data_IF_816925495921
#
_entry.id   IF_816925495921
#
_cell.length_a   1.000
_cell.length_b   1.000
_cell.length_c   1.000
_cell.angle_alpha   90.00
_cell.angle_beta   90.00
_cell.angle_gamma   90.00
#
_symmetry.space_group_name_H-M   'P 1'
#
loop_
_entity.id
_entity.type
_entity.pdbx_description
1 polymer ?
#
# COMPACT_ATOMS: atom_id res chain seq x y z
N UNK A 1 24.33 -9.66 -9.48
CA UNK A 1 22.94 -9.64 -9.20
C UNK A 1 23.12 -8.85 -8.30
N UNK A 2 22.68 -9.62 -6.99
CA UNK A 2 22.04 -9.07 -5.63
C UNK A 2 23.63 -7.74 -5.17
N UNK A 3 24.25 -7.96 -5.31
CA UNK A 3 25.32 -6.56 -5.07
C UNK A 3 24.54 -5.33 -5.87
N UNK A 4 24.36 -5.59 -7.12
CA UNK A 4 23.59 -4.33 -8.14
C UNK A 4 22.51 -4.17 -7.61
N UNK A 5 21.42 -5.24 -7.31
CA UNK A 5 20.22 -4.85 -6.99
C UNK A 5 20.29 -4.07 -5.10
N UNK A 6 21.22 -4.70 -4.32
CA UNK A 6 21.08 -3.96 -3.11
C UNK A 6 22.09 -2.48 -3.34
N UNK A 7 22.68 -2.10 -4.17
CA UNK A 7 23.28 -0.66 -4.45
C UNK A 7 22.00 0.14 -4.93
N UNK A 8 21.02 -0.35 -6.13
CA UNK A 8 20.02 0.29 -6.46
C UNK A 8 18.77 0.50 -5.44
N UNK A 9 18.91 -0.39 -4.77
CA UNK A 9 17.30 0.16 -3.50
C UNK A 9 18.26 0.65 -2.58
N UNK A 10 19.48 1.11 -1.78
CA UNK A 10 19.99 1.81 -1.35
C UNK A 10 19.63 3.46 -1.98
N UNK A 11 19.92 3.54 -2.75
CA UNK A 11 20.41 4.67 -3.84
C UNK A 11 19.16 5.30 -4.01
N UNK A 12 18.00 4.18 -4.60
CA UNK A 12 16.60 5.04 -4.54
C UNK A 12 16.01 5.46 -2.92
N UNK A 13 16.63 4.65 -1.50
CA UNK A 13 15.97 5.54 -0.63
C UNK A 13 16.50 6.48 -0.16
N UNK A 14 18.06 6.83 -0.78
CA UNK A 14 18.56 7.77 -0.37
C UNK A 14 17.91 9.17 -1.07
N UNK A 15 18.14 8.68 -2.82
CA UNK A 15 17.42 10.02 -3.01
C UNK A 15 15.72 10.19 -2.89
N UNK A 16 15.15 9.57 -2.52
CA UNK A 16 13.77 9.81 -1.91
C UNK A 16 13.97 10.50 -0.31
N UNK A 17 14.96 10.17 0.49
CA UNK A 17 14.90 10.87 1.67
C UNK A 17 15.34 12.11 1.36
N UNK A 18 16.55 13.01 0.52
CA UNK A 18 17.11 13.78 0.53
C UNK A 18 15.97 14.78 -0.36
N UNK A 19 15.10 14.38 -0.94
CA UNK A 19 14.23 15.15 -1.94
C UNK A 19 12.72 15.51 -1.07
N UNK A 20 12.36 14.23 -0.14
CA UNK A 20 11.47 14.69 1.01
C UNK A 20 12.00 15.86 1.87
N UNK A 21 13.51 15.73 2.32
CA UNK A 21 14.07 16.93 3.17
C UNK A 21 13.94 18.25 2.23
N UNK A 22 14.41 18.20 1.14
CA UNK A 22 14.23 19.35 0.60
C UNK A 22 12.77 20.32 0.31
N UNK A 23 11.64 18.69 -0.07
CA UNK A 23 10.44 19.42 0.04
C UNK A 23 10.01 20.56 1.09
N UNK A 24 10.40 19.46 2.36
CA UNK A 24 9.79 20.16 3.99
C UNK A 24 10.62 21.44 3.94
N UNK A 25 12.07 21.82 3.37
CA UNK A 25 12.62 23.14 3.29
C UNK A 25 12.12 23.80 2.32
N UNK A 26 11.41 23.73 1.35
CA UNK A 26 10.69 24.66 0.73
C UNK A 26 9.23 24.80 1.32
N UNK A 27 8.76 23.89 1.82
CA UNK A 27 7.92 24.10 2.63
C UNK A 27 7.59 25.15 4.07
N UNK A 28 8.63 24.72 4.84
CA UNK A 28 8.44 25.29 6.12
C UNK A 28 10.02 26.91 6.17
N UNK A 29 10.71 26.93 5.64
CA UNK A 29 11.62 27.55 5.59
C UNK A 29 11.39 28.78 3.95
N UNK A 30 11.48 28.20 2.96
CA UNK A 30 11.09 29.28 1.84
C UNK A 30 10.11 30.28 1.54
N UNK A 31 9.08 29.53 2.47
CA UNK A 31 7.43 30.07 2.26
C UNK A 31 6.83 30.00 0.67
N UNK A 32 7.21 28.76 -0.52
CA UNK A 32 6.74 28.62 -1.74
C UNK A 32 5.62 27.93 -1.85
N UNK A 33 5.06 27.22 -0.63
CA UNK A 33 3.42 26.42 -0.54
C UNK A 33 2.27 27.35 -0.38
N UNK A 34 2.09 28.48 -1.68
CA UNK A 34 0.57 29.15 -1.68
C UNK A 34 -0.21 28.28 -1.48
N UNK A 35 -1.53 28.35 -1.22
CA UNK A 35 -2.73 28.08 -1.11
C UNK A 35 -3.16 27.28 -2.57
N UNK A 36 -2.94 27.78 -3.15
CA UNK A 36 -3.19 27.27 -4.54
C UNK A 36 -2.09 26.18 -5.19
N UNK A 37 -1.04 25.57 -4.66
CA UNK A 37 0.01 24.52 -4.50
C UNK A 37 0.34 23.39 -3.17
N UNK A 38 -0.67 23.92 -1.90
CA UNK A 38 -1.46 23.30 -0.92
C UNK A 38 -3.14 22.26 -1.52
N UNK A 39 -3.48 22.59 -2.15
CA UNK A 39 -4.48 22.03 -2.95
C UNK A 39 -4.25 21.06 -4.36
N UNK A 40 -2.85 21.89 -4.97
CA UNK A 40 -2.50 20.74 -6.01
C UNK A 40 -1.90 19.52 -5.27
N UNK A 41 -1.19 19.68 -4.26
CA UNK A 41 -0.99 18.57 -3.47
C UNK A 41 -1.94 17.79 -2.77
N UNK A 42 -2.53 18.09 -2.43
CA UNK A 42 -4.21 17.26 -2.09
C UNK A 42 -4.75 16.69 -2.86
N UNK A 43 -5.28 17.23 -4.55
CA UNK A 43 -5.63 16.25 -5.22
C UNK A 43 -4.34 15.50 -5.82
N UNK A 44 -3.36 15.57 -5.90
CA UNK A 44 -2.19 14.78 -6.12
C UNK A 44 -2.33 13.75 -5.48
N UNK A 45 -2.00 13.72 -3.88
CA UNK A 45 -2.03 12.60 -3.06
C UNK A 45 -3.55 11.82 -3.49
N UNK A 46 -4.95 12.50 -3.36
CA UNK A 46 -6.15 11.89 -3.81
C UNK A 46 -5.72 10.95 -4.85
N UNK A 47 -5.17 11.57 -5.98
CA UNK A 47 -4.94 10.70 -7.23
C UNK A 47 -4.08 9.79 -7.01
N UNK A 48 -3.13 10.08 -6.28
CA UNK A 48 -2.22 8.62 -6.03
C UNK A 48 -2.97 7.47 -5.10
N UNK A 49 -3.29 7.79 -4.57
CA UNK A 49 -4.59 7.20 -3.36
C UNK A 49 -5.52 5.94 -4.74
N UNK A 50 -5.86 6.96 -5.46
CA UNK A 50 -6.93 6.31 -6.58
C UNK A 50 -6.03 5.38 -7.14
N UNK A 51 -5.24 5.14 -7.66
CA UNK A 51 -4.22 4.32 -8.74
C UNK A 51 -3.95 3.22 -7.90
N UNK A 52 -3.15 3.52 -6.33
CA UNK A 52 -2.95 2.67 -5.69
C UNK A 52 -4.13 1.50 -5.46
N UNK A 53 -5.47 2.27 -5.35
CA UNK A 53 -7.15 1.45 -4.97
C UNK A 53 -7.04 0.43 -5.98
N UNK A 54 -6.61 1.13 -7.54
CA UNK A 54 -6.67 0.20 -9.41
C UNK A 54 -5.71 -0.96 -8.84
N UNK A 55 -4.63 -0.22 -8.39
CA UNK A 55 -3.50 -1.21 -7.88
C UNK A 55 -3.63 -2.76 -7.73
N UNK A 56 -4.90 -2.33 -6.11
CA UNK A 56 -4.95 -3.69 -4.97
C UNK A 56 -6.24 -4.11 -6.15
N UNK A 57 -7.05 -3.59 -6.46
CA UNK A 57 -8.31 -4.20 -7.80
C UNK A 57 -7.55 -5.00 -8.36
N UNK A 58 -6.82 -5.04 -9.24
CA UNK A 58 -6.04 -6.12 -10.22
C UNK A 58 -5.84 -7.46 -9.15
N UNK A 59 -5.04 -7.52 -8.47
CA UNK A 59 -5.01 -8.72 -7.55
C UNK A 59 -5.83 -9.27 -6.86
N UNK A 60 -7.36 -8.53 -6.60
CA UNK A 60 -8.78 -8.67 -5.61
C UNK A 60 -9.20 -9.43 -7.20
N UNK A 61 -9.21 -8.89 -8.42
CA UNK A 61 -9.90 -9.60 -9.49
C UNK A 61 -9.08 -11.05 -9.98
N UNK A 62 -7.71 -10.87 -9.99
CA UNK A 62 -6.92 -11.79 -9.96
C UNK A 62 -7.50 -13.34 -9.40
N UNK A 63 -7.56 -12.92 -7.70
CA UNK A 63 -8.13 -13.83 -6.39
C UNK A 63 -9.78 -13.73 -6.91
N UNK A 64 -10.58 -13.39 -7.17
CA UNK A 64 -11.84 -13.79 -7.38
C UNK A 64 -12.03 -14.82 -8.52
N UNK A 65 -11.28 -14.73 -9.58
CA UNK A 65 -11.03 -14.90 -10.79
C UNK A 65 -10.93 -16.60 -11.41
N UNK A 66 -10.09 -16.84 -10.32
CA UNK A 66 -9.21 -17.88 -9.61
C UNK A 66 -10.14 -18.93 -8.43
N UNK A 67 -10.73 -18.06 -7.51
CA UNK A 67 -11.34 -18.73 -6.68
C UNK A 67 -12.88 -19.00 -6.65
N UNK A 68 -13.41 -18.25 -7.56
CA UNK A 68 -14.94 -18.67 -8.38
C UNK A 68 -15.00 -19.54 -9.39
N UNK A 69 -13.86 -19.81 -10.06
CA UNK A 69 -13.78 -20.77 -11.28
C UNK A 69 -12.37 -21.49 -10.98
N UNK A 70 -12.18 -22.35 -10.09
CA UNK A 70 -11.36 -23.31 -9.65
C UNK A 70 -10.60 -23.91 -11.10
N UNK A 71 -9.34 -24.34 -11.47
CA UNK A 71 -9.36 -25.03 -12.44
C UNK A 71 -9.22 -25.99 -12.24
N UNK A 72 -9.36 -27.21 -13.07
CA UNK A 72 -9.85 -28.63 -12.66
C UNK A 72 -8.29 -29.63 -12.74
N UNK A 73 -7.12 -29.13 -12.62
CA UNK A 73 -6.27 -29.32 -11.72
C UNK A 73 -5.81 -29.44 -10.71
N UNK A 74 -6.89 -28.01 -10.30
CA UNK A 74 -6.22 -28.11 -8.43
C UNK A 74 -7.06 -28.79 -7.76
N UNK A 75 -7.89 -29.53 -8.62
CA UNK A 75 -8.88 -30.36 -8.06
C UNK A 75 -10.39 -29.62 -7.94
N UNK A 76 -10.46 -28.68 -8.46
CA UNK A 76 -11.87 -28.05 -9.01
C UNK A 76 -12.24 -27.46 -7.87
N UNK A 77 -11.66 -27.52 -6.18
CA UNK A 77 -12.55 -26.75 -5.06
C UNK A 77 -11.78 -25.92 -4.64
N UNK A 78 -12.25 -24.88 -3.93
CA UNK A 78 -11.21 -23.74 -3.43
C UNK A 78 -11.77 -23.88 -1.69
N UNK A 79 -10.93 -23.72 -0.91
CA UNK A 79 -9.22 -23.88 -1.31
C UNK A 79 -8.80 -25.02 -1.98
N UNK A 80 -8.06 -24.95 -2.27
CA UNK A 80 -7.36 -26.23 -3.32
C UNK A 80 -7.14 -27.64 -1.89
N UNK A 81 -7.35 -28.42 -2.48
CA UNK A 81 -6.86 -29.27 -1.87
C UNK A 81 -5.39 -29.84 -0.64
N UNK A 82 -5.35 -29.68 0.33
CA UNK A 82 -4.27 -29.96 0.52
C UNK A 82 -3.28 -28.41 1.55
N UNK A 83 -4.34 -27.73 1.11
CA UNK A 83 -3.92 -26.28 1.90
C UNK A 83 -4.75 -25.90 3.25
N UNK A 84 -4.31 -25.93 4.09
CA UNK A 84 -4.76 -25.12 5.66
C UNK A 84 -4.89 -23.82 5.83
N UNK A 85 -5.66 -23.59 5.75
CA UNK A 85 -6.36 -22.34 5.81
C UNK A 85 -6.09 -21.74 6.99
N UNK A 86 -5.72 -20.45 7.04
CA UNK A 86 -5.78 -19.56 8.81
C UNK A 86 -7.40 -19.46 8.91
N UNK A 87 -7.61 -19.47 10.48
CA UNK A 87 -8.53 -19.52 10.82
C UNK A 87 -8.74 -18.38 10.91
N UNK A 88 -9.76 -17.36 10.51
CA UNK A 88 -9.90 -15.49 10.26
C UNK A 88 -10.13 -14.93 11.81
N UNK A 89 -10.56 -15.83 12.56
CA UNK A 89 -10.57 -15.61 13.72
C UNK A 89 -9.55 -15.17 15.06
N UNK A 90 -8.71 -15.50 14.03
CA UNK A 90 -7.25 -15.73 15.36
C UNK A 90 -6.43 -14.35 14.56
N UNK A 91 -5.23 -14.16 14.30
CA UNK A 91 -4.28 -13.60 14.02
C UNK A 91 -4.69 -12.68 12.91
N UNK A 92 -5.44 -12.65 11.96
CA UNK A 92 -5.86 -11.87 11.42
C UNK A 92 -7.31 -10.94 11.48
N UNK A 93 -7.38 -10.89 12.41
CA UNK A 93 -9.11 -10.26 13.58
C UNK A 93 -8.15 -9.64 13.80
N UNK A 94 -7.24 -10.11 14.52
CA UNK A 94 -6.25 -9.28 16.03
C UNK A 94 -5.53 -8.12 14.99
N UNK A 95 -5.10 -8.42 13.94
CA UNK A 95 -4.53 -6.95 12.57
C UNK A 95 -5.38 -6.29 12.23
N UNK A 96 -6.72 -6.71 12.09
CA UNK A 96 -7.71 -5.67 11.85
C UNK A 96 -7.98 -4.98 12.81
N UNK A 97 -8.59 -5.29 13.70
CA UNK A 97 -8.95 -4.09 15.77
C UNK A 97 -7.26 -3.79 15.49
N UNK A 98 -6.44 -3.70 15.21
CA UNK A 98 -5.11 -2.97 15.47
C UNK A 98 -4.99 -1.95 14.68
N UNK A 99 -5.37 -1.92 13.42
CA UNK A 99 -5.69 -1.60 12.06
C UNK A 99 -6.58 -0.24 12.46
N UNK A 100 -7.59 -0.79 12.64
CA UNK A 100 -9.20 0.25 13.67
C UNK A 100 -8.69 0.96 14.22
N UNK A 101 -8.32 0.62 15.54
CA UNK A 101 -7.73 1.37 16.74
C UNK A 101 -6.61 2.42 16.50
N UNK A 102 -5.10 1.88 15.42
CA UNK A 102 -4.66 2.76 15.09
C UNK A 102 -5.62 3.95 13.84
N UNK A 103 -6.37 3.62 13.67
CA UNK A 103 -7.68 4.80 12.84
C UNK A 103 -7.99 5.82 13.48
N UNK A 104 -8.89 5.34 15.11
CA UNK A 104 -9.17 5.92 15.84
C UNK A 104 -8.08 6.92 16.29
N UNK A 105 -7.29 6.93 16.68
CA UNK A 105 -5.86 7.41 17.52
C UNK A 105 -5.56 8.51 16.44
N UNK A 106 -5.27 8.34 15.21
CA UNK A 106 -5.20 9.64 14.17
C UNK A 106 -6.23 10.30 13.95
N UNK A 107 -7.21 9.74 14.33
CA UNK A 107 -8.09 11.03 14.08
C UNK A 107 -8.50 11.93 15.38
N UNK A 108 -7.94 11.37 16.63
CA UNK A 108 -7.53 11.96 17.77
C UNK A 108 -6.45 12.79 17.74
N UNK A 109 -5.61 12.59 17.41
CA UNK A 109 -3.96 13.30 17.48
C UNK A 109 -4.43 14.91 16.58
#
# INVERSE_FOLDING_TARGET
GGQLLSLGVITVLYVMGTWWRDIFREAAFEGQHTLVVQEGFCLGMILFIVLEVMFFFAFFWAFFTSSLTPVFHIGGVWPPVGIEVFSPRGLPLLNTILLLLWGATVTWA
#
